data_IF_736044742902
#
_entry.id   IF_736044742902
#
_cell.length_a   1.000
_cell.length_b   1.000
_cell.length_c   1.000
_cell.angle_alpha   90.00
_cell.angle_beta   90.00
_cell.angle_gamma   90.00
#
_symmetry.space_group_name_H-M   'P 1'
#
loop_
_entity.id
_entity.type
_entity.pdbx_description
1 polymer ?
#
# COMPACT_ATOMS: atom_id res chain seq x y z
N UNK A 1 15.37 15.15 -19.38
CA UNK A 1 16.71 15.47 -18.58
C UNK A 1 17.94 15.12 -19.80
N UNK A 2 19.40 15.59 -19.59
CA UNK A 2 20.59 15.46 -20.55
C UNK A 2 21.22 14.39 -19.64
N UNK A 3 21.48 12.94 -20.90
CA UNK A 3 22.64 12.21 -20.09
C UNK A 3 23.73 12.32 -18.98
N UNK A 4 24.12 13.72 -19.12
CA UNK A 4 25.00 14.40 -18.17
C UNK A 4 24.51 14.83 -16.63
N UNK A 5 23.15 15.15 -16.48
CA UNK A 5 22.20 14.75 -15.39
C UNK A 5 22.18 13.51 -15.01
N UNK A 6 21.74 12.74 -15.52
CA UNK A 6 21.61 11.37 -14.93
C UNK A 6 23.33 11.19 -14.44
N UNK A 7 24.40 10.80 -15.46
CA UNK A 7 25.53 10.48 -14.51
C UNK A 7 25.82 11.51 -13.33
N UNK A 8 25.64 12.41 -13.15
CA UNK A 8 26.16 13.58 -12.12
C UNK A 8 24.90 13.26 -11.10
N UNK A 9 23.33 12.63 -11.05
CA UNK A 9 22.87 12.28 -10.25
C UNK A 9 23.18 10.93 -9.38
N UNK A 10 23.75 10.04 -10.03
CA UNK A 10 24.25 8.91 -9.65
C UNK A 10 25.33 8.99 -9.01
N UNK A 11 26.51 9.96 -9.54
CA UNK A 11 27.92 9.78 -9.02
C UNK A 11 27.72 10.36 -7.85
N UNK A 12 27.17 11.43 -7.81
CA UNK A 12 26.49 12.05 -6.54
C UNK A 12 26.58 11.39 -5.34
N UNK A 13 24.97 10.32 -5.98
CA UNK A 13 24.40 9.86 -4.69
C UNK A 13 25.69 8.73 -4.00
N UNK A 14 26.12 8.09 -5.28
CA UNK A 14 27.61 7.23 -5.11
C UNK A 14 28.55 8.10 -3.81
N UNK A 15 29.02 8.73 -4.15
CA UNK A 15 30.17 9.85 -3.45
C UNK A 15 29.32 10.61 -2.25
N UNK A 16 27.83 10.41 -1.88
CA UNK A 16 27.32 11.13 -0.34
C UNK A 16 27.29 9.45 -0.18
N UNK A 17 26.76 8.39 -0.57
CA UNK A 17 26.98 6.88 0.14
C UNK A 17 28.14 6.50 0.67
N UNK A 18 29.09 6.99 0.05
CA UNK A 18 30.57 6.77 0.79
C UNK A 18 30.91 7.31 1.58
N UNK A 19 30.36 9.38 1.33
CA UNK A 19 30.71 10.09 2.58
C UNK A 19 30.04 9.90 4.02
N UNK A 20 28.34 9.41 3.62
CA UNK A 20 28.14 8.50 4.90
C UNK A 20 28.74 7.67 5.70
N UNK A 21 28.95 6.77 5.10
CA UNK A 21 29.99 5.46 5.37
C UNK A 21 30.85 5.58 6.31
N UNK A 22 31.91 6.79 5.66
CA UNK A 22 32.92 7.31 6.26
C UNK A 22 32.42 8.25 7.87
N UNK A 23 31.54 8.56 8.00
CA UNK A 23 31.16 9.45 9.22
C UNK A 23 30.32 8.47 9.90
N UNK A 24 29.75 7.62 9.65
CA UNK A 24 28.76 6.47 10.38
C UNK A 24 29.82 5.78 11.18
N UNK A 25 31.18 5.80 10.53
CA UNK A 25 32.63 4.59 11.32
C UNK A 25 33.26 5.29 12.29
N UNK A 26 33.72 7.00 11.60
CA UNK A 26 34.41 8.04 12.22
C UNK A 26 33.56 8.42 14.00
N UNK A 27 32.16 8.28 13.88
CA UNK A 27 31.41 8.98 14.65
C UNK A 27 31.21 7.76 15.75
N UNK A 28 31.81 6.51 15.82
CA UNK A 28 31.53 5.01 16.18
C UNK A 28 30.30 5.02 16.56
N UNK A 29 29.10 5.20 15.99
CA UNK A 29 27.60 4.83 16.46
C UNK A 29 27.25 3.65 15.86
N UNK A 30 26.99 2.89 17.32
CA UNK A 30 25.85 2.08 16.94
C UNK A 30 24.78 2.46 17.38
N UNK A 31 23.63 2.34 16.24
CA UNK A 31 23.47 1.55 14.92
C UNK A 31 24.16 1.98 13.64
N UNK A 32 24.33 0.93 12.90
CA UNK A 32 25.37 1.78 11.40
C UNK A 32 23.20 2.59 10.19
N UNK A 33 23.64 3.54 10.84
CA UNK A 33 22.56 4.50 10.36
C UNK A 33 22.68 4.97 9.03
N UNK A 34 23.85 5.25 8.61
CA UNK A 34 24.15 5.18 6.85
C UNK A 34 22.81 4.54 5.76
N UNK A 35 22.73 3.15 6.56
CA UNK A 35 21.99 2.89 5.87
C UNK A 35 20.22 2.69 5.16
N UNK A 36 20.33 3.87 6.04
CA UNK A 36 18.86 4.27 5.67
C UNK A 36 18.74 5.75 4.58
N UNK A 37 19.74 6.48 4.87
CA UNK A 37 20.21 7.62 3.81
C UNK A 37 20.37 7.06 2.24
N UNK A 38 21.11 5.72 2.51
CA UNK A 38 21.81 5.15 1.59
C UNK A 38 20.64 4.12 0.09
N UNK A 39 19.95 4.03 1.18
CA UNK A 39 18.75 3.58 0.84
C UNK A 39 17.82 4.57 -0.27
N UNK A 40 17.94 5.20 0.51
CA UNK A 40 16.93 6.69 -0.58
C UNK A 40 17.60 7.13 -1.41
N UNK A 41 19.09 7.14 -1.48
CA UNK A 41 19.85 7.64 -2.51
C UNK A 41 20.42 6.69 -3.75
N UNK A 42 19.88 5.46 -3.18
CA UNK A 42 19.87 4.74 -4.31
C UNK A 42 18.62 4.19 -5.03
N UNK A 43 17.04 4.22 -4.37
CA UNK A 43 16.55 3.85 -5.09
C UNK A 43 15.53 5.51 -5.72
N UNK A 44 16.35 6.66 -5.59
CA UNK A 44 16.33 7.59 -5.87
C UNK A 44 17.11 8.14 -7.58
N UNK A 45 18.10 7.40 -7.39
CA UNK A 45 19.21 7.07 -8.18
C UNK A 45 18.27 6.62 -9.41
N UNK A 46 18.09 4.80 -8.60
CA UNK A 46 17.50 3.79 -9.91
C UNK A 46 16.07 4.62 -10.60
N UNK A 47 15.10 5.38 -9.50
CA UNK A 47 13.74 6.01 -10.16
C UNK A 47 14.16 6.99 -11.39
N UNK A 48 15.34 7.80 -11.16
CA UNK A 48 15.64 9.02 -12.37
C UNK A 48 16.09 7.97 -13.78
N UNK A 49 16.83 6.96 -13.51
CA UNK A 49 17.29 6.20 -14.05
C UNK A 49 16.27 5.31 -15.04
N UNK A 50 15.16 4.38 -14.42
CA UNK A 50 14.34 4.21 -14.99
C UNK A 50 12.84 5.02 -15.55
N UNK A 51 12.60 6.22 -15.32
CA UNK A 51 12.08 7.53 -15.54
C UNK A 51 12.20 7.92 -16.96
N UNK A 52 14.09 8.22 -17.11
CA UNK A 52 14.36 8.08 -18.61
C UNK A 52 14.43 7.42 -19.42
N UNK A 53 14.60 6.04 -19.06
CA UNK A 53 14.30 4.48 -19.69
C UNK A 53 12.75 4.30 -19.79
N UNK A 54 11.95 5.66 -19.17
CA UNK A 54 10.26 4.75 -19.64
C UNK A 54 10.21 3.36 -19.11
N UNK A 55 11.06 3.22 -18.14
CA UNK A 55 11.06 1.44 -17.71
C UNK A 55 10.34 1.22 -16.79
N UNK A 56 8.70 1.67 -16.48
CA UNK A 56 8.55 1.66 -14.83
C UNK A 56 8.21 0.31 -14.62
N UNK A 57 8.82 -1.08 -14.96
CA UNK A 57 8.17 -2.34 -14.94
C UNK A 57 9.49 -2.57 -14.19
N UNK A 58 10.70 -2.42 -14.72
CA UNK A 58 11.79 -2.30 -13.96
C UNK A 58 12.03 -1.52 -13.12
N UNK A 59 11.85 -0.41 -12.76
CA UNK A 59 11.79 0.37 -11.58
C UNK A 59 10.81 -0.17 -10.64
N UNK A 60 9.46 -0.81 -10.48
CA UNK A 60 8.91 -1.41 -9.42
C UNK A 60 9.94 -2.94 -9.18
N UNK A 61 10.13 -3.88 -9.83
CA UNK A 61 10.88 -4.74 -9.49
C UNK A 61 12.11 -4.27 -8.62
N UNK A 62 12.68 -3.37 -8.97
CA UNK A 62 14.18 -3.29 -8.18
C UNK A 62 13.94 -2.52 -7.20
N UNK A 63 12.89 -1.98 -7.04
CA UNK A 63 12.62 -0.92 -5.96
C UNK A 63 11.94 -1.89 -4.77
N UNK A 64 10.42 -2.80 -5.53
CA UNK A 64 10.02 -3.91 -4.20
C UNK A 64 11.58 -4.75 -4.15
N UNK A 65 12.32 -5.21 -4.66
CA UNK A 65 13.29 -6.25 -4.18
C UNK A 65 14.23 -5.16 -3.01
N UNK A 66 14.63 -4.50 -3.61
CA UNK A 66 15.28 -3.54 -2.38
C UNK A 66 15.17 -3.13 -1.21
N UNK A 67 14.01 -2.98 -0.97
CA UNK A 67 13.48 -2.83 0.28
C UNK A 67 12.62 -3.77 0.87
N UNK A 68 12.52 -4.95 0.11
CA UNK A 68 11.85 -6.63 0.79
C UNK A 68 13.23 -6.70 1.39
N UNK A 69 14.39 -6.65 0.87
CA UNK A 69 15.94 -6.96 1.25
C UNK A 69 16.27 -6.12 2.60
N UNK A 70 15.88 -5.13 2.53
CA UNK A 70 16.07 -3.63 3.77
C UNK A 70 15.06 -4.34 4.95
N UNK A 71 14.02 -4.54 4.46
CA UNK A 71 13.48 -4.70 5.47
C UNK A 71 13.30 -6.26 6.23
N UNK A 72 14.09 -7.29 5.52
CA UNK A 72 14.54 -8.44 5.75
C UNK A 72 15.59 -8.05 6.51
N UNK A 73 16.64 -7.40 6.33
CA UNK A 73 18.25 -7.12 6.78
C UNK A 73 16.88 -5.92 8.82
N UNK A 74 16.69 -5.12 8.44
CA UNK A 74 16.39 -4.20 9.73
C UNK A 74 15.59 -5.28 10.34
N UNK A 75 14.64 -6.15 9.99
CA UNK A 75 14.18 -7.08 11.17
C UNK A 75 14.78 -7.90 11.68
N UNK A 76 15.83 -8.88 11.34
CA UNK A 76 16.93 -9.24 11.71
C UNK A 76 17.60 -8.91 12.92
N UNK A 77 17.75 -7.33 12.74
CA UNK A 77 18.66 -6.51 13.20
C UNK A 77 17.55 -5.69 14.61
N UNK A 78 16.42 -5.64 14.75
CA UNK A 78 15.90 -5.17 15.42
C UNK A 78 15.21 -6.04 16.29
N UNK A 79 14.45 -7.32 15.90
CA UNK A 79 13.47 -7.65 16.55
C UNK A 79 13.68 -9.01 15.33
N UNK A 80 14.63 -10.11 15.80
CA UNK A 80 14.72 -11.53 14.84
C UNK A 80 13.89 -12.47 15.35
N UNK A 81 13.06 -12.35 16.56
CA UNK A 81 12.40 -13.45 17.03
C UNK A 81 10.96 -12.87 16.25
N UNK A 82 10.46 -11.81 15.57
CA UNK A 82 9.58 -11.95 15.40
C UNK A 82 9.58 -11.58 13.85
N UNK A 83 9.29 -12.09 12.67
CA UNK A 83 9.23 -11.81 11.14
C UNK A 83 7.93 -10.63 10.70
N UNK A 84 8.55 -9.67 11.08
CA UNK A 84 7.51 -7.88 10.73
C UNK A 84 7.50 -7.61 9.28
N UNK A 85 8.33 -8.38 9.00
CA UNK A 85 9.20 -8.03 7.28
C UNK A 85 8.03 -8.27 6.51
N UNK A 86 7.26 -9.63 7.01
CA UNK A 86 6.91 -10.56 5.92
C UNK A 86 5.30 -9.40 5.60
N UNK A 87 4.48 -8.87 6.33
CA UNK A 87 3.75 -7.96 6.98
C UNK A 87 3.77 -6.98 5.46
N UNK A 88 5.23 -6.77 5.01
CA UNK A 88 5.19 -5.61 3.66
C UNK A 88 5.40 -6.20 2.48
N UNK A 89 5.69 -7.42 2.77
CA UNK A 89 5.89 -8.17 1.19
C UNK A 89 4.86 -8.04 0.07
N UNK A 90 3.71 -8.61 0.66
CA UNK A 90 1.99 -8.15 -0.05
C UNK A 90 2.37 -7.23 -1.04
N UNK A 91 2.29 -6.29 -0.70
CA UNK A 91 2.16 -4.85 -1.12
C UNK A 91 3.20 -4.76 -2.23
N UNK A 92 4.55 -5.17 -1.57
CA UNK A 92 5.59 -4.76 -2.24
C UNK A 92 5.84 -5.74 -3.58
N UNK A 93 5.46 -6.49 -3.65
CA UNK A 93 5.03 -8.17 -4.46
C UNK A 93 3.56 -7.43 -5.99
N UNK A 94 2.76 -7.14 -5.15
CA UNK A 94 1.52 -6.95 -5.61
C UNK A 94 1.70 -5.54 -6.69
N UNK A 95 2.89 -4.47 -6.05
CA UNK A 95 3.07 -3.61 -7.49
C UNK A 95 3.68 -3.84 -8.64
N UNK A 96 4.66 -4.46 -8.55
CA UNK A 96 5.35 -4.79 -9.94
C UNK A 96 4.46 -5.40 -10.66
N UNK A 97 3.62 -6.58 -10.35
CA UNK A 97 2.39 -7.55 -10.96
C UNK A 97 1.59 -6.79 -11.49
N UNK A 98 1.28 -5.83 -10.47
CA UNK A 98 0.02 -4.54 -11.44
C UNK A 98 0.41 -4.03 -12.45
N UNK A 99 2.12 -3.04 -11.76
CA UNK A 99 2.83 -2.34 -13.12
C UNK A 99 2.48 -3.65 -14.39
N UNK A 100 3.29 -4.39 -14.28
CA UNK A 100 2.88 -5.57 -15.38
C UNK A 100 1.93 -6.14 -16.11
N UNK A 101 1.42 -6.32 -15.36
CA UNK A 101 -0.06 -6.62 -15.92
C UNK A 101 -0.91 -5.29 -16.50
N UNK A 102 -0.51 -3.91 -16.22
CA UNK A 102 -0.99 -2.59 -17.01
C UNK A 102 -2.76 -2.57 -16.96
N UNK A 103 -2.74 -2.74 -18.52
CA UNK A 103 -4.13 -2.56 -18.60
C UNK A 103 -5.25 -3.84 -18.08
N UNK A 104 -4.80 -5.26 -18.20
CA UNK A 104 -5.10 -5.94 -17.55
C UNK A 104 -5.60 -5.94 -15.94
N UNK A 105 -4.82 -4.77 -15.12
CA UNK A 105 -5.49 -4.47 -13.80
C UNK A 105 -7.04 -4.12 -13.34
N UNK A 106 -7.31 -4.01 -14.65
CA UNK A 106 -8.54 -2.66 -14.97
C UNK A 106 -9.88 -4.04 -14.95
N UNK A 107 -9.12 -5.17 -15.26
CA UNK A 107 -10.26 -6.61 -14.94
C UNK A 107 -10.88 -6.92 -14.14
N UNK A 108 -11.72 -7.37 -13.83
CA UNK A 108 -12.45 -7.40 -13.09
C UNK A 108 -12.19 -8.68 -12.26
N UNK A 109 -12.20 -10.10 -12.72
CA UNK A 109 -10.95 -11.33 -13.01
C UNK A 109 -9.80 -11.02 -12.04
N UNK A 110 -8.57 -10.03 -12.24
CA UNK A 110 -8.16 -9.52 -11.95
C UNK A 110 -8.15 -9.41 -10.64
N UNK A 111 -8.82 -8.23 -10.01
CA UNK A 111 -9.09 -7.54 -9.11
C UNK A 111 -9.94 -8.15 -7.93
N UNK A 112 -10.78 -9.18 -8.64
CA UNK A 112 -11.15 -10.09 -7.37
C UNK A 112 -9.83 -11.64 -6.80
N UNK A 113 -9.58 -12.40 -8.23
CA UNK A 113 -8.28 -13.13 -7.55
C UNK A 113 -7.37 -12.14 -6.91
N UNK A 114 -7.00 -11.21 -7.44
CA UNK A 114 -6.08 -10.38 -6.39
C UNK A 114 -5.90 -10.41 -5.02
N UNK A 115 -7.34 -9.79 -5.25
CA UNK A 115 -7.91 -9.19 -3.71
C UNK A 115 -7.67 -10.36 -2.76
N UNK A 116 -8.79 -11.70 -3.46
CA UNK A 116 -8.32 -12.81 -2.74
C UNK A 116 -7.29 -13.16 -2.35
N UNK A 117 -6.40 -13.18 -3.04
CA UNK A 117 -5.11 -13.77 -3.14
C UNK A 117 -4.23 -12.81 -1.57
N UNK A 118 -4.23 -11.31 -1.77
CA UNK A 118 -3.80 -10.72 -0.55
C UNK A 118 -4.36 -10.75 0.88
N UNK A 119 -5.79 -11.02 0.87
CA UNK A 119 -6.73 -11.75 1.80
C UNK A 119 -6.00 -12.76 2.40
N UNK A 120 -5.96 -13.68 1.57
CA UNK A 120 -5.55 -15.06 1.99
C UNK A 120 -4.25 -15.17 2.58
N UNK A 121 -3.53 -14.38 2.41
CA UNK A 121 -2.13 -14.27 2.52
C UNK A 121 -1.64 -13.20 3.97
N UNK A 122 -2.73 -12.53 4.08
CA UNK A 122 -2.86 -12.25 5.40
C UNK A 122 -3.62 -12.92 6.56
N UNK A 123 -4.51 -13.02 5.72
CA UNK A 123 -5.18 -14.33 6.48
C UNK A 123 -4.03 -15.40 7.68
N UNK A 124 -3.51 -16.14 6.58
CA UNK A 124 -2.20 -17.49 6.88
C UNK A 124 -1.44 -16.48 8.02
N UNK A 125 -1.10 -15.09 7.81
CA UNK A 125 0.08 -14.21 8.75
C UNK A 125 -0.66 -13.99 9.86
N UNK A 126 -2.25 -13.96 9.72
CA UNK A 126 -2.69 -13.57 11.26
C UNK A 126 -2.92 -14.29 11.75
N UNK A 127 -3.08 -15.80 11.39
CA UNK A 127 -3.36 -16.77 12.05
C UNK A 127 -2.01 -17.53 12.81
N UNK A 128 -0.87 -17.66 11.96
CA UNK A 128 0.56 -18.04 12.39
C UNK A 128 1.65 -16.98 13.34
N UNK A 129 1.16 -15.86 13.46
CA UNK A 129 1.96 -14.47 13.91
C UNK A 129 1.18 -14.11 15.28
N UNK A 130 -0.04 -13.88 14.84
CA UNK A 130 -1.24 -12.93 15.90
C UNK A 130 -2.47 -13.59 15.97
N UNK A 131 -2.56 -14.64 16.29
CA UNK A 131 -4.07 -14.94 16.56
C UNK A 131 -5.02 -14.49 17.04
N UNK A 132 -4.52 -14.23 18.40
CA UNK A 132 -5.16 -13.19 19.45
C UNK A 132 -6.14 -12.25 18.96
N UNK A 133 -5.71 -11.65 17.76
CA UNK A 133 -6.38 -10.39 17.36
C UNK A 133 -7.04 -10.38 16.03
N UNK A 134 -7.97 -10.37 15.39
CA UNK A 134 -8.32 -10.63 13.64
C UNK A 134 -8.32 -9.16 12.44
N UNK A 135 -6.16 -8.71 12.75
CA UNK A 135 -5.84 -7.30 12.02
C UNK A 135 -6.02 -7.84 10.53
N UNK A 136 -6.31 -9.36 9.83
CA UNK A 136 -6.76 -9.20 8.91
C UNK A 136 -7.80 -8.45 7.80
N UNK A 137 -8.38 -7.93 9.00
CA UNK A 137 -9.76 -7.48 8.20
C UNK A 137 -9.54 -5.79 8.13
N UNK A 138 -8.23 -4.95 8.52
CA UNK A 138 -7.34 -4.12 7.90
C UNK A 138 -7.27 -4.20 6.20
N UNK A 139 -6.49 -5.28 6.27
CA UNK A 139 -5.75 -5.27 4.51
C UNK A 139 -7.17 -5.86 3.92
N UNK A 140 -7.84 -6.71 4.57
CA UNK A 140 -9.18 -7.37 3.63
C UNK A 140 -9.94 -5.95 3.26
N UNK A 141 -10.17 -4.88 4.26
CA UNK A 141 -10.95 -4.05 3.84
C UNK A 141 -10.35 -2.94 2.84
N UNK A 142 -9.06 -2.39 3.42
CA UNK A 142 -8.25 -1.69 2.04
C UNK A 142 -8.07 -2.52 0.72
N UNK A 143 -8.32 -3.79 0.46
CA UNK A 143 -7.90 -4.21 -0.94
C UNK A 143 -9.45 -4.46 -1.18
N UNK A 144 -10.73 -4.47 -0.60
CA UNK A 144 -11.94 -5.10 -1.18
C UNK A 144 -12.46 -3.64 -1.98
N UNK A 145 -11.99 -2.61 -1.77
CA UNK A 145 -12.20 -1.25 -2.56
C UNK A 145 -11.67 -1.16 -4.12
N UNK A 146 -10.90 -2.48 -4.75
CA UNK A 146 -10.32 -2.40 -5.81
C UNK A 146 -11.60 -3.39 -6.46
N UNK A 147 -12.31 -4.67 -6.57
CA UNK A 147 -13.25 -4.82 -7.27
C UNK A 147 -14.52 -4.48 -7.10
N UNK A 148 -14.72 -3.41 -6.04
CA UNK A 148 -16.04 -3.20 -5.64
C UNK A 148 -16.15 -1.20 -6.29
N UNK A 149 -14.69 -0.57 -6.71
CA UNK A 149 -14.57 0.04 -7.41
C UNK A 149 -14.92 -0.23 -9.07
N UNK A 150 -14.38 -1.32 -9.21
CA UNK A 150 -13.87 -1.57 -11.22
C UNK A 150 -15.39 -1.97 -11.38
N UNK A 151 -16.08 -2.45 -10.44
CA UNK A 151 -17.48 -2.70 -10.37
C UNK A 151 -18.54 -2.03 -10.76
N UNK A 152 -18.40 -0.79 -10.00
CA UNK A 152 -19.45 0.61 -10.22
C UNK A 152 -19.07 1.38 -11.31
N UNK A 153 -17.35 1.51 -11.54
CA UNK A 153 -17.29 2.69 -12.49
C UNK A 153 -17.46 2.16 -13.82
N UNK A 154 -17.06 0.64 -13.75
CA UNK A 154 -17.89 -0.07 -15.55
C UNK A 154 -19.39 0.75 -15.94
N UNK A 155 -20.05 0.32 -15.07
CA UNK A 155 -21.59 0.35 -14.90
C UNK A 155 -21.75 1.57 -14.66
N UNK A 156 -21.20 2.81 -14.54
CA UNK A 156 -21.13 4.19 -14.28
C UNK A 156 -22.38 4.20 -13.21
N UNK A 157 -22.72 3.49 -12.19
CA UNK A 157 -23.21 3.33 -11.32
C UNK A 157 -22.65 3.97 -10.05
N UNK A 158 -22.17 5.36 -10.16
CA UNK A 158 -22.11 6.30 -9.11
C UNK A 158 -22.49 6.45 -7.48
N UNK A 159 -23.72 6.39 -7.61
CA UNK A 159 -24.90 6.53 -6.67
C UNK A 159 -24.38 5.18 -6.20
N UNK A 160 -25.47 4.07 -6.47
CA UNK A 160 -24.67 2.79 -5.82
C UNK A 160 -23.30 2.29 -5.43
N UNK A 161 -22.50 2.71 -6.22
CA UNK A 161 -20.99 2.71 -5.51
C UNK A 161 -20.83 3.85 -4.05
N UNK A 162 -21.55 4.69 -3.95
CA UNK A 162 -21.51 5.43 -3.05
C UNK A 162 -22.67 4.30 -1.40
N UNK A 163 -23.29 3.71 -2.01
CA UNK A 163 -24.57 3.02 -1.00
C UNK A 163 -23.65 1.77 -0.40
N UNK A 164 -22.89 1.26 -1.75
CA UNK A 164 -21.82 0.10 -1.36
C UNK A 164 -21.12 0.21 -0.37
N UNK A 165 -19.89 1.56 -0.75
CA UNK A 165 -18.96 1.80 -0.46
C UNK A 165 -19.10 1.97 0.88
N UNK A 166 -20.23 2.75 1.34
CA UNK A 166 -20.94 3.48 2.85
C UNK A 166 -20.92 1.77 4.16
N UNK A 167 -21.21 0.97 3.22
CA UNK A 167 -21.72 -0.48 3.94
C UNK A 167 -20.23 -1.21 3.79
N UNK A 168 -19.37 -1.43 2.84
CA UNK A 168 -17.62 -1.66 3.50
C UNK A 168 -17.66 -0.77 4.47
N UNK A 169 -17.49 0.29 4.86
CA UNK A 169 -16.61 1.38 5.77
C UNK A 169 -17.63 0.66 6.67
N UNK A 170 -19.07 0.74 7.22
CA UNK A 170 -19.32 0.70 8.12
C UNK A 170 -19.41 -0.78 8.89
N UNK A 171 -20.03 -1.55 7.91
CA UNK A 171 -19.18 -2.99 8.46
C UNK A 171 -17.87 -3.19 9.02
N UNK A 172 -16.64 -2.59 8.04
CA UNK A 172 -15.26 -2.32 9.03
C UNK A 172 -15.89 -2.03 10.22
N UNK A 173 -16.08 -0.48 10.27
CA UNK A 173 -15.97 0.06 11.71
C UNK A 173 -16.70 -0.60 12.99
N UNK A 174 -17.66 -1.09 12.70
CA UNK A 174 -18.59 -1.96 13.30
C UNK A 174 -17.85 -2.96 13.76
N UNK A 175 -17.40 -4.03 12.86
CA UNK A 175 -16.16 -5.03 13.32
C UNK A 175 -15.26 -4.69 14.24
N UNK A 176 -14.33 -3.74 14.17
CA UNK A 176 -13.63 -2.86 14.59
C UNK A 176 -13.72 -2.67 16.36
N UNK A 177 -15.38 -1.95 16.34
CA UNK A 177 -16.10 -1.68 17.50
C UNK A 177 -15.99 -2.52 18.41
N UNK A 178 -16.27 -3.58 18.00
CA UNK A 178 -17.05 -4.84 18.51
C UNK A 178 -15.80 -6.02 18.87
N UNK A 179 -14.71 -6.24 18.42
CA UNK A 179 -13.59 -6.76 18.33
C UNK A 179 -12.93 -5.61 19.70
N UNK A 180 -12.50 -4.42 18.98
CA UNK A 180 -11.46 -3.89 20.20
C UNK A 180 -11.76 -3.28 21.59
N UNK A 181 -13.12 -2.67 21.35
CA UNK A 181 -13.60 -1.83 22.07
C UNK A 181 -15.48 -1.88 22.47
N UNK A 182 -16.02 -3.75 23.20
CA UNK A 182 -16.96 -3.73 22.94
C UNK A 182 -18.10 -2.79 23.85
N UNK A 183 -17.50 -2.47 24.89
CA UNK A 183 -18.09 -1.48 26.33
C UNK A 183 -18.44 0.13 25.59
N UNK A 184 -17.65 0.49 24.06
CA UNK A 184 -17.60 1.67 23.82
C UNK A 184 -18.05 1.84 22.51
N UNK A 185 -19.24 2.49 22.40
CA UNK A 185 -19.81 2.58 20.76
C UNK A 185 -19.79 3.12 20.12
N UNK A 186 -18.55 3.20 19.15
CA UNK A 186 -17.73 4.42 18.68
C UNK A 186 -17.83 4.55 17.36
N UNK A 187 -18.20 3.37 17.23
CA UNK A 187 -18.92 2.94 15.46
C UNK A 187 -19.90 3.86 14.61
N UNK A 188 -20.74 4.49 15.41
CA UNK A 188 -21.63 5.54 15.04
C UNK A 188 -20.94 6.66 14.81
N UNK A 189 -19.78 7.29 14.84
CA UNK A 189 -19.70 8.56 14.44
C UNK A 189 -18.82 8.41 13.20
N UNK A 190 -18.02 8.04 12.99
CA UNK A 190 -17.27 7.31 11.51
C UNK A 190 -18.48 7.30 10.50
N UNK A 191 -19.76 6.47 11.07
CA UNK A 191 -20.88 5.97 9.96
C UNK A 191 -21.79 7.12 9.41
N UNK A 192 -21.86 7.74 10.47
CA UNK A 192 -22.55 8.89 10.15
C UNK A 192 -22.47 9.83 9.80
N UNK A 193 -20.66 9.81 9.43
CA UNK A 193 -20.69 10.98 8.71
C UNK A 193 -19.98 10.42 7.18
N UNK A 194 -20.27 9.07 7.01
CA UNK A 194 -19.91 8.30 6.00
C UNK A 194 -21.45 7.89 5.14
N UNK A 195 -22.38 8.22 5.82
CA UNK A 195 -23.77 8.69 5.34
C UNK A 195 -24.01 9.45 4.16
N UNK A 196 -23.91 10.63 4.58
CA UNK A 196 -23.80 12.46 3.71
C UNK A 196 -23.43 11.73 2.90
N UNK A 197 -22.35 10.89 2.33
CA UNK A 197 -21.83 10.73 1.19
C UNK A 197 -23.13 9.95 0.02
N UNK A 198 -23.81 9.09 0.29
CA UNK A 198 -24.66 8.41 -0.70
C UNK A 198 -26.34 9.22 -0.21
N UNK A 199 -26.59 10.05 0.87
CA UNK A 199 -27.38 11.02 0.70
C UNK A 199 -27.06 12.16 -0.44
N UNK A 200 -25.73 13.02 -0.33
CA UNK A 200 -25.19 13.87 -1.33
C UNK A 200 -25.55 13.44 -2.43
N UNK A 201 -24.71 12.01 -2.84
CA UNK A 201 -25.11 11.57 -4.24
C UNK A 201 -26.31 11.27 -4.23
N UNK A 202 -27.61 11.05 -3.75
CA UNK A 202 -29.07 10.89 -4.21
C UNK A 202 -29.40 12.73 -4.32
N UNK A 203 -29.22 13.55 -3.79
CA UNK A 203 -30.13 14.42 -4.14
C UNK A 203 -29.43 15.58 -4.70
N UNK A 204 -28.35 15.24 -4.76
CA UNK A 204 -27.78 16.55 -5.79
C UNK A 204 -27.30 15.70 -7.67
N UNK A 205 -27.41 14.57 -7.13
CA UNK A 205 -26.61 14.16 -8.92
C UNK A 205 -28.04 12.75 -9.33
N UNK A 206 -28.30 12.18 -8.40
CA UNK A 206 -29.22 11.18 -8.67
C UNK A 206 -30.95 11.90 -8.76
N UNK A 207 -31.07 12.37 -8.08
CA UNK A 207 -32.78 13.13 -8.00
C UNK A 207 -32.78 13.92 -9.00
N UNK A 208 -32.01 15.17 -9.69
CA UNK A 208 -31.73 15.71 -10.05
C UNK A 208 -31.85 15.22 -11.99
N UNK A 209 -31.25 14.30 -11.62
CA UNK A 209 -31.36 13.57 -13.13
C UNK A 209 -32.52 12.99 -13.50
N UNK A 210 -33.49 12.77 -13.02
CA UNK A 210 -34.70 12.32 -12.98
C UNK A 210 -35.51 13.56 -13.12
N UNK A 211 -35.41 14.66 -13.24
CA UNK A 211 -36.10 15.89 -12.80
C UNK A 211 -35.95 16.53 -14.31
N UNK A 212 -34.58 16.23 -15.07
CA UNK A 212 -34.46 16.65 -16.40
C UNK A 212 -34.97 15.42 -17.02
#
# INVERSE_FOLDING_TARGET
MRKLELGFVVTGSILTIIFLIVVNFITGSHPIWFIYPALALLLGSIGIYCRQKKNYTLFSILTSLLLILFLIVENYRSTPEYPWFLFSVAPLIAWPTLVYLGNQSKKMTVAVIGSAIIILYYLILNVLLSPGYPWVMFPAFAVLWWPLTLYHVKRKSYFKFSIYASLLISIFFISVNVISSPHVIWAVYPIFVVLWWPLSMYYFVYKRKLEL
#
